data_IF_236809883873
#
_entry.id   IF_236809883873
#
_cell.length_a   1.000
_cell.length_b   1.000
_cell.length_c   1.000
_cell.angle_alpha   90.00
_cell.angle_beta   90.00
_cell.angle_gamma   90.00
#
_symmetry.space_group_name_H-M   'P 1'
#
loop_
_entity.id
_entity.type
_entity.pdbx_description
1 polymer ?
#
# COMPACT_ATOMS: atom_id res chain seq x y z
N UNK A 1 -5.10 -8.03 -15.16
CA UNK A 1 -5.19 -8.92 -13.91
C UNK A 1 -6.07 -8.04 -13.10
N UNK A 2 -5.93 -8.21 -11.41
CA UNK A 2 -6.00 -7.35 -10.77
C UNK A 2 -5.62 -7.58 -9.39
N UNK A 3 -6.15 -6.97 -8.38
CA UNK A 3 -5.89 -7.39 -7.28
C UNK A 3 -7.13 -8.41 -6.03
N UNK A 4 -6.60 -8.65 -5.17
CA UNK A 4 -7.27 -10.29 -4.36
C UNK A 4 -7.48 -9.62 -3.30
N UNK A 5 -6.62 -8.48 -2.84
CA UNK A 5 -6.99 -7.83 -1.23
C UNK A 5 -6.35 -6.68 -1.41
N UNK A 6 -7.29 -5.91 -0.37
CA UNK A 6 -6.86 -4.40 -0.28
C UNK A 6 -6.53 -4.13 0.97
N UNK A 7 -5.74 -3.76 1.98
CA UNK A 7 -5.16 -3.25 2.96
C UNK A 7 -5.62 -1.94 3.36
N UNK A 8 -6.16 -1.80 4.55
CA UNK A 8 -5.93 0.27 5.20
C UNK A 8 -5.02 -0.50 6.21
N UNK A 9 -4.30 1.22 6.72
CA UNK A 9 -3.87 1.09 8.15
C UNK A 9 -3.84 3.03 8.00
N UNK A 10 -4.92 2.81 9.42
CA UNK A 10 -5.62 4.36 9.71
C UNK A 10 -3.75 4.96 10.55
N UNK A 11 -2.74 4.16 10.57
CA UNK A 11 -1.76 5.02 11.70
C UNK A 11 -2.49 4.38 13.05
N UNK A 12 -1.06 3.62 13.71
CA UNK A 12 -0.97 3.55 15.22
C UNK A 12 0.01 3.08 15.79
N UNK A 13 0.23 2.89 17.35
CA UNK A 13 1.60 2.58 18.15
C UNK A 13 2.23 1.66 17.21
N UNK A 14 2.05 1.05 16.10
CA UNK A 14 3.22 -0.03 15.34
C UNK A 14 3.55 1.03 14.36
N UNK A 15 2.81 1.98 13.52
CA UNK A 15 3.23 2.09 12.30
C UNK A 15 2.13 3.76 12.77
N UNK A 16 2.80 4.98 12.90
CA UNK A 16 2.05 6.38 12.71
C UNK A 16 1.60 6.61 11.43
N UNK A 17 2.28 6.61 10.69
CA UNK A 17 2.11 6.73 8.76
C UNK A 17 0.88 6.02 8.77
N UNK A 18 -0.07 6.77 8.01
CA UNK A 18 -1.32 6.13 7.33
C UNK A 18 -0.93 5.71 6.05
N UNK A 19 -1.79 4.16 5.63
CA UNK A 19 -1.63 3.91 4.10
C UNK A 19 -2.59 3.28 3.64
N UNK A 20 -1.92 2.72 2.74
CA UNK A 20 -3.25 1.62 1.84
C UNK A 20 -2.02 0.56 0.91
N UNK A 21 -2.54 -0.45 1.19
CA UNK A 21 -1.82 -1.80 0.54
C UNK A 21 -2.30 -2.86 -0.40
N UNK A 22 -1.80 -3.27 -1.41
CA UNK A 22 -2.72 -4.07 -2.61
C UNK A 22 -2.48 -5.10 -2.97
N UNK A 23 -2.66 -5.87 -2.30
CA UNK A 23 -2.32 -7.31 -3.23
C UNK A 23 -2.78 -7.83 -4.57
N UNK A 24 -1.82 -7.77 -5.57
CA UNK A 24 -2.06 -7.86 -7.00
C UNK A 24 -1.64 -9.68 -6.69
N UNK A 25 -2.61 -10.10 -7.79
CA UNK A 25 -2.79 -11.26 -7.83
C UNK A 25 -1.30 -12.38 -8.19
N UNK A 26 -0.75 -11.75 -8.97
CA UNK A 26 0.66 -12.45 -9.21
C UNK A 26 1.28 -12.80 -7.57
N UNK A 27 0.64 -12.13 -6.17
CA UNK A 27 1.16 -11.90 -5.51
C UNK A 27 1.17 -13.56 -4.82
N UNK A 28 -0.51 -14.18 -5.63
CA UNK A 28 -1.07 -15.27 -4.23
C UNK A 28 -0.24 -16.54 -4.28
N UNK A 29 0.68 -16.93 -5.29
CA UNK A 29 1.75 -18.05 -5.20
C UNK A 29 2.73 -17.49 -4.60
N UNK A 30 3.48 -16.64 -4.87
CA UNK A 30 4.90 -16.06 -3.75
C UNK A 30 4.32 -15.93 -2.34
N UNK A 31 3.02 -15.96 -1.67
CA UNK A 31 2.78 -15.78 -0.40
C UNK A 31 1.66 -16.84 -0.33
N UNK A 32 1.30 -17.79 -0.51
CA UNK A 32 1.11 -18.97 -0.48
C UNK A 32 1.70 -19.97 0.63
N UNK A 33 2.94 -19.62 0.60
CA UNK A 33 4.25 -20.61 0.96
C UNK A 33 3.75 -22.01 0.84
N UNK A 34 4.81 -22.49 1.84
CA UNK A 34 4.49 -24.09 1.86
C UNK A 34 3.08 -25.06 2.54
N UNK A 35 2.45 -24.43 2.23
CA UNK A 35 1.83 -24.56 3.42
C UNK A 35 -0.02 -24.05 3.40
N UNK A 36 -1.14 -24.29 4.12
CA UNK A 36 -2.12 -23.88 3.96
C UNK A 36 -2.77 -22.71 3.72
N UNK A 37 -1.69 -21.78 4.56
CA UNK A 37 -2.18 -20.41 4.65
C UNK A 37 -2.40 -19.60 3.91
N UNK A 38 -3.35 -18.76 4.05
CA UNK A 38 -3.94 -17.82 3.26
C UNK A 38 -2.79 -16.84 2.46
N UNK A 39 -2.85 -16.69 1.18
CA UNK A 39 -1.52 -15.84 0.38
C UNK A 39 -2.54 -13.66 1.35
N UNK A 40 -3.05 -14.45 1.67
CA UNK A 40 -3.84 -12.45 2.19
C UNK A 40 -3.48 -12.05 3.18
N UNK A 41 -3.04 -13.59 4.60
CA UNK A 41 -2.47 -13.19 5.88
C UNK A 41 -1.33 -12.69 5.73
N UNK A 42 -0.55 -13.77 4.48
CA UNK A 42 0.95 -13.79 4.61
C UNK A 42 1.53 -12.61 4.06
N UNK A 43 0.69 -11.91 3.08
CA UNK A 43 0.98 -10.74 2.19
C UNK A 43 0.74 -9.53 3.32
N UNK A 44 -0.21 -9.63 4.35
CA UNK A 44 -0.07 -8.70 5.74
C UNK A 44 1.05 -8.76 6.23
N UNK A 45 1.16 -10.11 6.77
CA UNK A 45 2.33 -10.02 7.67
C UNK A 45 3.92 -9.81 6.72
N UNK A 46 4.22 -10.35 5.80
CA UNK A 46 5.28 -9.76 5.01
C UNK A 46 5.23 -8.04 5.09
N UNK A 47 4.02 -7.31 4.86
CA UNK A 47 3.87 -6.19 4.90
C UNK A 47 4.58 -5.54 6.37
N UNK A 48 3.71 -5.86 7.11
CA UNK A 48 4.02 -5.46 8.83
C UNK A 48 5.60 -5.68 8.85
N UNK A 49 6.23 -6.73 8.67
CA UNK A 49 7.69 -7.44 8.67
C UNK A 49 8.71 -6.22 7.96
N UNK A 50 8.36 -6.04 7.05
CA UNK A 50 8.82 -4.90 6.09
C UNK A 50 9.10 -3.48 6.41
N UNK A 51 8.06 -2.98 7.12
CA UNK A 51 7.25 -1.73 7.08
C UNK A 51 7.87 -1.34 8.53
N UNK A 52 7.83 -2.31 9.56
CA UNK A 52 8.52 -2.00 10.74
C UNK A 52 10.05 -2.03 11.02
N UNK A 53 10.94 -2.44 9.71
CA UNK A 53 12.15 -2.33 9.52
C UNK A 53 12.68 -0.93 9.62
N UNK A 54 11.95 -0.21 8.45
CA UNK A 54 12.48 1.52 8.71
C UNK A 54 11.01 2.01 8.99
N UNK A 55 10.81 2.25 10.45
CA UNK A 55 9.91 3.14 11.17
C UNK A 55 10.49 4.57 11.19
N UNK A 56 11.58 4.50 10.86
CA UNK A 56 12.01 6.46 11.12
C UNK A 56 11.77 6.98 9.68
N UNK A 57 12.16 6.10 8.33
CA UNK A 57 11.88 6.26 7.07
C UNK A 57 10.13 7.00 6.87
N UNK A 58 9.75 5.80 7.48
CA UNK A 58 7.76 6.01 7.36
C UNK A 58 7.63 7.01 8.05
N UNK A 59 8.10 7.92 9.20
CA UNK A 59 7.61 9.00 9.80
C UNK A 59 7.67 10.10 8.94
N UNK A 60 8.62 10.51 8.01
CA UNK A 60 8.56 11.31 7.63
C UNK A 60 7.36 11.77 6.21
N UNK A 61 6.84 10.41 6.07
CA UNK A 61 5.64 10.46 4.68
C UNK A 61 4.22 11.02 5.86
N UNK A 62 3.18 11.76 4.91
CA UNK A 62 2.05 11.94 5.69
C UNK A 62 1.35 10.69 5.35
N UNK A 63 1.32 9.72 4.14
CA UNK A 63 0.41 8.91 3.82
C UNK A 63 1.81 7.66 3.34
N UNK A 64 1.27 6.17 3.33
CA UNK A 64 2.34 5.34 2.16
C UNK A 64 0.79 4.82 1.18
N UNK A 65 1.50 3.88 0.04
CA UNK A 65 0.88 3.23 -0.77
C UNK A 65 1.69 2.04 -0.94
N UNK A 66 1.33 0.79 -0.67
CA UNK A 66 2.24 -0.19 -1.15
C UNK A 66 1.34 -0.94 -2.10
N UNK A 67 2.16 -1.81 -3.20
CA UNK A 67 1.56 -2.67 -4.06
C UNK A 67 2.49 -3.78 -3.75
N UNK A 68 2.18 -5.31 -3.44
CA UNK A 68 2.51 -6.58 -3.28
C UNK A 68 2.16 -7.46 -4.30
N UNK A 69 2.89 -7.48 -5.35
CA UNK A 69 3.51 -8.53 -5.70
C UNK A 69 4.20 -10.18 -6.11
N UNK A 70 4.46 -11.13 -7.03
CA UNK A 70 5.16 -11.84 -7.18
C UNK A 70 5.72 -11.69 -9.09
N UNK A 71 7.36 -11.66 -8.25
CA UNK A 71 8.18 -12.14 -9.34
C UNK A 71 8.79 -13.32 -9.37
N UNK A 72 8.81 -14.24 -10.20
CA UNK A 72 9.13 -15.52 -10.21
C UNK A 72 8.93 -16.21 -8.76
N UNK A 73 9.71 -16.52 -8.06
CA UNK A 73 9.99 -16.97 -6.64
C UNK A 73 9.88 -16.05 -5.53
N UNK A 74 9.74 -14.28 -6.20
CA UNK A 74 10.14 -13.60 -5.00
C UNK A 74 9.06 -12.63 -4.73
N UNK A 75 9.00 -12.54 -3.74
CA UNK A 75 8.04 -11.24 -2.82
C UNK A 75 8.23 -10.19 -2.93
N UNK A 76 7.19 -9.28 -3.99
CA UNK A 76 7.66 -7.79 -4.39
C UNK A 76 7.33 -6.62 -3.45
N UNK A 77 7.16 -5.88 -2.95
CA UNK A 77 6.54 -4.40 -2.27
C UNK A 77 6.83 -3.32 -3.41
N UNK A 78 6.39 -2.93 -3.81
CA UNK A 78 6.41 -1.25 -4.48
C UNK A 78 5.84 -0.69 -3.64
N UNK A 79 6.65 0.20 -2.80
CA UNK A 79 5.96 1.19 -1.39
C UNK A 79 6.54 2.70 -2.29
N UNK A 80 5.19 3.57 -1.94
CA UNK A 80 5.09 4.80 -2.67
C UNK A 80 5.09 5.22 -1.08
N UNK A 81 5.93 6.28 -0.60
CA UNK A 81 5.68 7.31 0.53
C UNK A 81 5.45 9.17 -0.28
N UNK A 82 3.86 9.38 0.37
CA UNK A 82 3.90 10.96 0.10
C UNK A 82 4.11 11.63 1.15
N UNK A 83 5.34 12.91 0.67
CA UNK A 83 5.74 13.70 1.38
C UNK A 83 4.81 14.31 2.12
N UNK A 84 5.14 14.96 3.01
CA UNK A 84 3.97 16.36 3.73
C UNK A 84 3.27 16.52 2.60
N UNK A 85 2.32 16.25 3.14
CA UNK A 85 0.55 16.76 2.42
C UNK A 85 0.11 17.75 3.24
N UNK A 86 0.60 18.69 4.48
CA UNK A 86 -0.27 19.33 5.19
C UNK A 86 0.18 21.07 4.12
N UNK A 87 -0.90 21.53 4.00
CA UNK A 87 -1.06 22.98 3.74
C UNK A 87 -0.79 23.96 5.26
N UNK A 88 0.09 23.49 5.78
CA UNK A 88 0.16 24.74 6.93
C UNK A 88 1.48 25.54 6.05
N UNK A 89 1.53 25.43 5.14
CA UNK A 89 2.29 26.77 4.57
C UNK A 89 2.31 26.54 3.01
N UNK A 90 1.10 26.04 2.10
CA UNK A 90 0.81 26.12 1.24
C UNK A 90 -0.71 26.69 0.66
N UNK A 91 -0.37 28.09 -0.24
CA UNK A 91 -1.57 29.11 -0.08
C UNK A 91 -2.18 27.67 -1.55
N UNK A 92 -2.28 26.81 -1.73
CA UNK A 92 -3.05 25.26 -2.34
C UNK A 92 -4.06 25.03 -1.64
N UNK A 93 -5.00 24.63 -2.27
CA UNK A 93 -5.92 23.40 -2.06
C UNK A 93 -5.46 22.20 -2.30
N UNK A 94 -5.68 21.20 -1.01
CA UNK A 94 -5.28 19.78 -0.91
C UNK A 94 -5.87 18.86 -2.68
N UNK A 95 -6.78 19.15 -3.30
CA UNK A 95 -6.93 18.41 -4.83
C UNK A 95 -5.66 19.14 -5.60
N UNK A 96 -5.56 20.63 -5.49
CA UNK A 96 -4.59 20.99 -6.27
C UNK A 96 -3.17 21.07 -6.06
N UNK A 97 -2.60 20.53 -4.69
CA UNK A 97 -2.13 20.03 -4.53
C UNK A 97 -0.89 19.27 -5.16
N UNK A 98 0.49 19.14 -5.18
CA UNK A 98 0.90 18.02 -6.29
C UNK A 98 2.01 17.24 -5.08
N UNK A 99 1.81 16.47 -4.49
CA UNK A 99 2.62 16.22 -3.31
C UNK A 99 4.50 15.23 -4.24
N UNK A 100 5.20 15.25 -3.53
CA UNK A 100 6.25 14.64 -3.86
C UNK A 100 6.37 13.29 -3.48
N UNK A 101 6.28 12.37 -4.49
CA UNK A 101 6.20 10.80 -3.95
C UNK A 101 7.94 10.31 -3.94
N UNK A 102 7.92 9.49 -3.17
CA UNK A 102 9.06 8.62 -3.02
C UNK A 102 8.59 7.21 -3.24
N UNK A 103 9.67 6.65 -4.20
CA UNK A 103 9.34 4.89 -4.35
C UNK A 103 10.58 4.74 -4.02
N UNK A 104 10.16 3.08 -3.24
CA UNK A 104 10.99 1.97 -2.87
C UNK A 104 10.55 0.45 -3.63
N UNK A 105 11.51 0.01 -3.80
CA UNK A 105 10.64 -1.73 -4.27
C UNK A 105 11.65 -3.08 -2.87
N UNK A 106 10.86 -3.05 -2.35
CA UNK A 106 11.51 -4.33 -1.24
C UNK A 106 11.09 -5.25 -2.29
N UNK A 107 12.04 -6.86 -2.38
CA UNK A 107 12.06 -7.47 -3.10
C UNK A 107 12.92 -8.20 -1.88
N UNK A 108 12.46 -9.65 -1.43
CA UNK A 108 12.41 -10.61 -0.13
C UNK A 108 12.95 -9.93 1.12
N UNK A 109 12.23 -9.03 1.35
CA UNK A 109 12.49 -8.43 2.55
C UNK A 109 13.54 -6.73 2.23
N UNK A 110 14.63 -6.95 1.27
CA UNK A 110 15.55 -5.97 1.32
C UNK A 110 14.80 -4.62 0.31
N UNK A 111 15.48 -3.13 1.06
CA UNK A 111 15.25 -2.14 0.43
C UNK A 111 15.94 -2.01 -1.05
N UNK A 112 15.11 -1.85 -1.77
CA UNK A 112 16.15 -1.68 -2.97
C UNK A 112 15.86 -0.85 -3.34
N UNK A 113 17.19 0.23 -4.28
CA UNK A 113 16.34 1.33 -4.89
C UNK A 113 16.51 0.96 -6.04
N UNK A 114 15.59 0.62 -7.16
CA UNK A 114 14.88 0.22 -7.99
C UNK A 114 13.89 1.05 -8.67
N UNK A 115 13.74 1.02 -10.49
CA UNK A 115 12.52 1.72 -10.94
C UNK A 115 11.87 0.74 -11.62
N UNK A 116 11.69 -0.60 -11.32
CA UNK A 116 11.02 -0.99 -11.75
C UNK A 116 9.96 -1.87 -11.06
N UNK A 117 8.75 -1.94 -11.73
CA UNK A 117 7.32 -2.06 -10.88
C UNK A 117 6.71 -2.97 -11.96
N UNK A 118 5.20 -3.12 -11.62
CA UNK A 118 4.26 -4.00 -12.66
C UNK A 118 3.26 -3.34 -13.54
N UNK A 119 2.88 -3.29 -14.17
CA UNK A 119 1.98 -1.85 -15.23
C UNK A 119 0.40 -1.94 -14.25
N UNK A 120 0.11 -2.93 -13.42
CA UNK A 120 -1.30 -2.75 -12.22
C UNK A 120 -0.17 -1.90 -11.17
N UNK A 121 0.80 -2.19 -10.98
CA UNK A 121 1.17 -0.42 -9.79
C UNK A 121 0.57 0.56 -10.62
N UNK A 122 1.19 0.72 -11.57
CA UNK A 122 1.11 2.11 -12.26
C UNK A 122 0.02 2.41 -12.19
N UNK A 123 -1.31 1.41 -13.28
CA UNK A 123 -2.37 2.31 -12.53
C UNK A 123 -3.07 2.29 -11.59
N UNK A 124 -3.19 1.55 -10.43
CA UNK A 124 -3.48 2.09 -8.83
C UNK A 124 -2.81 3.10 -8.74
N UNK A 125 -1.36 3.57 -9.10
CA UNK A 125 -1.30 4.63 -8.16
C UNK A 125 -1.38 6.15 -9.20
N UNK A 126 -2.73 5.81 -10.61
CA UNK A 126 -2.90 6.48 -11.52
C UNK A 126 -4.73 7.07 -10.75
N UNK A 127 -5.09 5.74 -10.47
CA UNK A 127 -6.07 5.96 -9.35
C UNK A 127 -6.18 6.32 -8.21
N UNK A 128 -5.33 6.16 -7.57
CA UNK A 128 -5.07 6.68 -6.38
C UNK A 128 -4.93 8.21 -6.13
N UNK A 129 -4.45 8.89 -7.28
CA UNK A 129 -4.44 10.08 -7.57
C UNK A 129 -5.31 10.96 -8.39
N UNK A 130 -6.02 10.23 -8.67
CA UNK A 130 -7.39 10.58 -9.41
C UNK A 130 -8.46 10.68 -8.16
N UNK A 131 -8.28 9.37 -7.13
CA UNK A 131 -8.94 9.74 -5.54
C UNK A 131 -8.57 10.68 -4.93
N UNK A 132 -7.54 10.89 -4.82
CA UNK A 132 -6.76 12.41 -4.01
C UNK A 132 -7.17 13.39 -4.39
N UNK A 133 -7.39 14.09 -5.23
CA UNK A 133 -7.81 15.19 -6.37
C UNK A 133 -9.60 15.04 -6.25
N UNK A 134 -10.02 14.24 -5.89
CA UNK A 134 -11.77 14.20 -5.86
C UNK A 134 -11.90 14.11 -4.33
N UNK A 135 -11.22 13.67 -3.52
CA UNK A 135 -11.33 13.89 -1.76
C UNK A 135 -10.95 15.70 -1.44
N UNK A 136 -11.97 16.34 0.20
CA UNK A 136 -11.60 17.30 0.62
C UNK A 136 -10.40 17.71 1.20
N UNK A 137 -10.04 16.26 1.60
CA UNK A 137 -8.57 16.45 2.34
C UNK A 137 -7.58 15.49 2.32
N UNK A 138 -6.63 14.99 3.49
CA UNK A 138 -5.92 13.95 3.55
C UNK A 138 -6.85 12.84 4.63
N UNK A 139 -7.23 13.50 5.15
CA UNK A 139 -8.33 12.47 6.62
C UNK A 139 -9.73 11.98 5.22
N UNK A 140 -10.28 12.31 4.48
CA UNK A 140 -11.33 11.71 3.75
C UNK A 140 -10.58 10.97 2.71
N UNK A 141 -9.56 11.16 2.45
CA UNK A 141 -8.38 10.07 1.60
C UNK A 141 -8.05 9.34 2.41
N UNK A 142 -7.72 9.22 3.51
CA UNK A 142 -7.37 7.86 4.25
C UNK A 142 -8.78 7.09 4.55
N UNK A 143 -9.77 7.62 5.06
CA UNK A 143 -11.24 6.89 5.17
C UNK A 143 -12.23 6.17 4.29
N UNK A 144 -11.76 7.02 3.07
CA UNK A 144 -12.22 6.32 1.39
C UNK A 144 -11.64 5.88 0.42
N UNK A 145 -12.06 5.24 -0.36
CA UNK A 145 -10.92 4.06 -0.92
C UNK A 145 -11.07 4.11 -2.91
N UNK A 146 -10.19 4.49 -3.69
CA UNK A 146 -10.61 4.23 -4.79
C UNK A 146 -11.43 3.74 -5.29
N UNK A 147 -11.96 3.82 -7.05
CA UNK A 147 -12.60 2.71 -7.68
C UNK A 147 -11.40 2.23 -8.60
N UNK A 148 -10.97 1.28 -8.42
CA UNK A 148 -9.87 0.70 -9.18
C UNK A 148 -10.27 -0.13 -10.85
N UNK A 149 -11.92 -0.05 -10.94
CA UNK A 149 -12.52 -0.51 -12.04
C UNK A 149 -12.57 -2.15 -11.95
N UNK A 150 -11.73 -2.30 -13.04
CA UNK A 150 -11.88 -4.10 -13.15
C UNK A 150 -10.18 -4.63 -12.39
N UNK A 151 -9.53 -4.06 -11.48
CA UNK A 151 -8.63 -4.48 -11.18
C UNK A 151 -9.05 -4.78 -9.61
N UNK A 152 -10.66 -4.34 -9.10
CA UNK A 152 -10.88 -4.90 -7.94
C UNK A 152 -10.74 -6.53 -7.61
N UNK A 153 -10.86 -6.33 -6.10
CA UNK A 153 -11.02 -7.79 -5.60
C UNK A 153 -12.29 -8.53 -6.04
N UNK A 154 -12.36 -9.41 -6.25
CA UNK A 154 -13.56 -10.34 -6.52
C UNK A 154 -14.67 -10.53 -5.65
N UNK A 155 -13.94 -10.70 -4.18
CA UNK A 155 -14.33 -11.03 -3.43
C UNK A 155 -14.59 -9.75 -2.57
N UNK A 156 -15.95 -9.23 -1.85
CA UNK A 156 -16.01 -8.12 -1.22
C UNK A 156 -15.22 -8.17 0.10
N UNK A 157 -15.26 -9.54 1.03
CA UNK A 157 -14.99 -9.87 2.38
C UNK A 157 -12.97 -9.57 2.43
N UNK A 158 -12.54 -8.94 1.08
CA UNK A 158 -11.21 -8.70 1.03
C UNK A 158 -10.88 -7.25 0.27
N UNK A 159 -11.80 -6.23 0.18
CA UNK A 159 -12.07 -4.84 -0.11
C UNK A 159 -11.33 -4.43 0.92
N UNK A 160 -11.72 -4.23 2.35
CA UNK A 160 -10.96 -3.40 3.19
C UNK A 160 -10.60 -4.07 4.77
N UNK A 161 -9.44 -4.61 4.42
CA UNK A 161 -8.91 -5.83 5.63
C UNK A 161 -8.13 -4.74 6.01
N UNK A 162 -8.24 -4.74 7.65
CA UNK A 162 -6.81 -3.86 8.86
C UNK A 162 -5.75 -4.68 9.06
N UNK A 163 -4.48 -3.96 7.96
CA UNK A 163 -3.61 -4.56 7.98
C UNK A 163 -2.82 -5.35 9.22
N UNK A 164 -2.94 -4.50 10.51
CA UNK A 164 -2.65 -5.17 11.55
C UNK A 164 -3.70 -5.38 12.54
N UNK A 165 -4.84 -5.99 12.03
CA UNK A 165 -5.98 -6.61 12.58
C UNK A 165 -5.85 -8.20 12.66
N UNK A 166 -4.62 -9.19 11.70
CA UNK A 166 -5.19 -9.88 11.43
C UNK A 166 -4.01 -10.80 12.52
N UNK A 167 -4.12 -11.75 12.75
CA UNK A 167 -3.22 -12.43 14.30
C UNK A 167 -2.20 -12.45 13.96
N UNK A 168 -0.89 -12.00 14.61
CA UNK A 168 0.26 -12.16 14.51
C UNK A 168 0.53 -13.66 14.91
N UNK A 169 1.42 -14.17 14.08
CA UNK A 169 1.52 -15.58 15.15
C UNK A 169 1.73 -15.39 16.09
N UNK A 170 1.74 -16.48 17.77
CA UNK A 170 2.26 -16.45 18.18
C UNK A 170 3.32 -17.46 18.41
#
# INVERSE_FOLDING_TARGET
MGIIARYSHKGDGHLLTPGRIYLHRTGSEVFNGDGMSSPIKNAALYAQNVLKVRLCTMRDYAYFLGVLWGEGREKVLDLFGYEIMEPSSAKEAWQKSNPDVDLWVIRGGEWISENRTCEDTTIILGREGEHRRRTAGLAEFINTFPDLGSLEPTDERYENLKLWALPQQV
#
